data_IF_554890871993
#
_entry.id   IF_554890871993
#
_cell.length_a   1.000
_cell.length_b   1.000
_cell.length_c   1.000
_cell.angle_alpha   90.00
_cell.angle_beta   90.00
_cell.angle_gamma   90.00
#
_symmetry.space_group_name_H-M   'P 1'
#
loop_
_entity.id
_entity.type
_entity.pdbx_description
1 polymer ?
#
# COMPACT_ATOMS: atom_id res chain seq x y z
N UNK A 1 -41.19 74.76 -28.60
CA UNK A 1 -42.18 73.46 -29.45
C UNK A 1 -41.27 72.99 -30.40
N UNK A 2 -40.22 72.28 -30.13
CA UNK A 2 -40.03 70.71 -30.15
C UNK A 2 -39.62 70.05 -31.12
N UNK A 3 -37.74 69.98 -31.22
CA UNK A 3 -37.27 69.19 -31.87
C UNK A 3 -37.61 68.01 -32.52
N UNK A 4 -37.92 67.81 -33.79
CA UNK A 4 -38.10 66.19 -34.24
C UNK A 4 -36.89 65.92 -34.24
N UNK A 5 -35.73 65.16 -33.26
CA UNK A 5 -34.66 64.18 -33.00
C UNK A 5 -34.89 63.20 -34.15
N UNK A 6 -34.57 63.55 -35.46
CA UNK A 6 -34.52 62.19 -36.70
C UNK A 6 -33.69 61.08 -35.67
N UNK A 7 -34.42 60.46 -34.92
CA UNK A 7 -33.58 58.65 -34.62
C UNK A 7 -33.65 58.00 -35.64
N UNK A 8 -31.99 57.82 -35.70
CA UNK A 8 -31.47 57.35 -37.10
C UNK A 8 -31.36 55.21 -36.87
N UNK A 9 -32.68 55.56 -37.12
CA UNK A 9 -32.97 53.94 -36.62
C UNK A 9 -32.29 52.89 -37.49
N UNK A 10 -31.98 53.35 -38.56
CA UNK A 10 -31.12 52.18 -39.83
C UNK A 10 -29.74 51.96 -39.23
N UNK A 11 -29.16 53.00 -38.53
CA UNK A 11 -27.98 53.14 -38.53
C UNK A 11 -27.95 52.18 -36.57
N UNK A 12 -28.33 52.32 -35.63
CA UNK A 12 -28.83 51.23 -34.94
C UNK A 12 -29.00 49.84 -35.31
N UNK A 13 -30.41 49.59 -36.39
CA UNK A 13 -30.30 48.53 -36.70
C UNK A 13 -28.65 47.90 -37.02
N UNK A 14 -28.24 48.38 -38.28
CA UNK A 14 -26.91 48.20 -38.80
C UNK A 14 -25.54 48.00 -37.73
N UNK A 15 -25.85 48.77 -36.57
CA UNK A 15 -25.03 48.30 -35.70
C UNK A 15 -25.52 47.38 -35.18
N UNK A 16 -26.74 47.08 -34.80
CA UNK A 16 -27.23 45.65 -34.35
C UNK A 16 -26.77 44.48 -34.66
N UNK A 17 -26.93 44.59 -36.10
CA UNK A 17 -26.58 43.55 -36.93
C UNK A 17 -25.19 43.24 -37.07
N UNK A 18 -24.46 44.24 -37.14
CA UNK A 18 -22.66 44.10 -36.96
C UNK A 18 -22.37 43.28 -35.45
N UNK A 19 -22.96 43.64 -34.38
CA UNK A 19 -22.73 43.32 -32.90
C UNK A 19 -23.39 41.65 -33.06
N UNK A 20 -24.75 41.24 -33.75
CA UNK A 20 -24.67 39.69 -33.96
C UNK A 20 -23.72 39.36 -34.95
N UNK A 21 -23.26 39.88 -36.08
CA UNK A 21 -22.04 38.79 -36.73
C UNK A 21 -20.74 38.39 -35.95
N UNK A 22 -20.88 39.73 -34.75
CA UNK A 22 -19.63 39.46 -34.06
C UNK A 22 -19.72 38.61 -33.21
N UNK A 23 -21.34 38.30 -32.21
CA UNK A 23 -21.31 37.39 -31.28
C UNK A 23 -21.60 35.97 -31.58
N UNK A 24 -22.03 35.63 -33.61
CA UNK A 24 -21.84 34.45 -34.29
C UNK A 24 -20.42 33.86 -34.29
N UNK A 25 -19.17 34.77 -34.81
CA UNK A 25 -18.03 34.65 -34.80
C UNK A 25 -17.48 34.05 -33.47
N UNK A 26 -17.91 34.95 -31.83
CA UNK A 26 -16.99 34.47 -30.86
C UNK A 26 -17.73 33.08 -30.22
N UNK A 27 -19.32 33.09 -30.52
CA UNK A 27 -19.57 31.87 -30.14
C UNK A 27 -18.96 30.37 -31.15
N UNK A 28 -18.87 30.38 -32.67
CA UNK A 28 -17.69 29.45 -33.27
C UNK A 28 -16.83 29.23 -32.52
N UNK A 29 -15.63 30.85 -32.13
CA UNK A 29 -14.43 30.25 -31.32
C UNK A 29 -14.77 29.47 -30.49
N UNK A 30 -15.45 29.86 -29.41
CA UNK A 30 -15.93 28.86 -27.98
C UNK A 30 -15.87 27.65 -28.79
N UNK A 31 -16.74 27.47 -29.85
CA UNK A 31 -17.08 25.97 -29.95
C UNK A 31 -16.03 25.33 -30.33
N UNK A 32 -15.11 26.16 -31.13
CA UNK A 32 -14.13 24.96 -31.27
C UNK A 32 -12.75 25.06 -30.52
N UNK A 33 -12.69 26.00 -29.33
CA UNK A 33 -11.88 25.60 -28.32
C UNK A 33 -12.78 24.55 -27.47
N UNK A 34 -13.74 24.08 -27.08
CA UNK A 34 -14.45 23.51 -26.71
C UNK A 34 -14.47 21.85 -26.92
N UNK A 35 -14.38 22.28 -28.19
CA UNK A 35 -14.12 20.94 -29.67
C UNK A 35 -12.68 20.64 -28.91
N UNK A 36 -11.57 21.09 -29.31
CA UNK A 36 -10.60 21.04 -28.44
C UNK A 36 -9.74 20.32 -27.43
N UNK A 37 -11.20 20.86 -26.47
CA UNK A 37 -10.78 20.52 -25.10
C UNK A 37 -11.66 19.17 -24.90
N UNK A 38 -12.51 19.00 -25.26
CA UNK A 38 -13.07 17.62 -25.48
C UNK A 38 -12.19 16.44 -26.26
N UNK A 39 -11.32 16.76 -26.71
CA UNK A 39 -10.27 15.99 -27.72
C UNK A 39 -8.88 15.53 -26.88
N UNK A 40 -8.90 16.73 -26.41
CA UNK A 40 -7.70 16.73 -25.51
C UNK A 40 -7.94 15.80 -23.62
N UNK A 41 -9.09 15.97 -23.64
CA UNK A 41 -9.65 15.36 -22.58
C UNK A 41 -9.89 13.60 -22.40
N UNK A 42 -10.37 13.66 -24.06
CA UNK A 42 -10.65 11.92 -24.38
C UNK A 42 -8.95 11.53 -24.53
N UNK A 43 -8.35 12.01 -24.74
CA UNK A 43 -7.10 11.49 -24.82
C UNK A 43 -6.08 11.13 -23.68
N UNK A 44 -6.54 12.40 -22.71
CA UNK A 44 -6.02 12.26 -21.38
C UNK A 44 -6.51 10.43 -20.78
N UNK A 45 -7.67 10.43 -20.89
CA UNK A 45 -8.87 9.38 -20.73
C UNK A 45 -8.27 8.11 -20.94
N UNK A 46 -8.13 7.69 -22.32
CA UNK A 46 -7.50 6.54 -22.88
C UNK A 46 -6.08 6.47 -22.14
N UNK A 47 -5.33 7.51 -22.50
CA UNK A 47 -3.88 7.35 -21.85
C UNK A 47 -3.84 6.98 -20.32
N UNK A 48 -4.55 7.50 -19.30
CA UNK A 48 -5.01 6.78 -17.91
C UNK A 48 -5.45 5.79 -18.10
N UNK A 49 -6.06 4.98 -19.24
CA UNK A 49 -6.56 3.78 -18.97
C UNK A 49 -5.47 2.60 -19.50
N UNK A 50 -4.87 3.11 -20.37
CA UNK A 50 -3.46 2.28 -20.72
C UNK A 50 -2.60 2.22 -20.07
N UNK A 51 -2.64 3.24 -19.21
CA UNK A 51 -1.20 3.22 -17.51
C UNK A 51 -1.72 2.42 -16.86
N UNK A 52 -2.87 2.41 -16.60
CA UNK A 52 -3.78 1.47 -15.41
C UNK A 52 -3.69 -0.03 -15.71
N UNK A 53 -3.89 -0.54 -17.07
CA UNK A 53 -3.74 -1.90 -18.12
C UNK A 53 -2.55 -2.40 -17.31
N UNK A 54 -1.50 -1.45 -18.10
CA UNK A 54 -0.13 -1.90 -18.31
C UNK A 54 0.65 -2.10 -16.69
N UNK A 55 0.03 -0.70 -15.70
CA UNK A 55 0.36 -1.17 -14.32
C UNK A 55 -0.63 -2.75 -13.65
N UNK A 56 -1.64 -2.88 -14.17
CA UNK A 56 -2.30 -4.06 -13.90
C UNK A 56 -1.94 -5.41 -14.32
N UNK A 57 -1.11 -5.06 -15.50
CA UNK A 57 -0.11 -6.51 -15.56
C UNK A 57 0.71 -6.87 -15.22
N UNK A 58 1.56 -5.38 -15.13
CA UNK A 58 2.85 -5.75 -14.08
C UNK A 58 2.78 -6.38 -12.76
N UNK A 59 2.11 -5.42 -12.37
CA UNK A 59 2.09 -5.69 -10.29
C UNK A 59 1.32 -6.98 -10.34
N UNK A 60 0.34 -7.59 -11.64
CA UNK A 60 -0.41 -8.94 -11.30
C UNK A 60 1.03 -10.58 -11.60
N UNK A 61 2.10 -10.04 -12.98
CA UNK A 61 3.25 -10.76 -13.17
C UNK A 61 3.87 -10.71 -11.66
N UNK A 62 4.27 -9.58 -11.18
CA UNK A 62 4.92 -9.57 -9.71
C UNK A 62 4.73 -10.41 -8.56
N UNK A 63 3.19 -10.45 -8.36
CA UNK A 63 2.69 -10.80 -7.37
C UNK A 63 2.08 -12.84 -7.44
N UNK A 64 2.21 -12.72 -9.01
CA UNK A 64 2.59 -14.12 -9.23
C UNK A 64 3.86 -14.67 -9.02
N UNK A 65 5.29 -14.03 -9.28
CA UNK A 65 6.16 -14.45 -8.92
C UNK A 65 6.57 -14.30 -7.82
N UNK A 66 6.04 -13.88 -7.02
CA UNK A 66 6.21 -13.82 -5.24
C UNK A 66 5.49 -14.60 -4.96
N UNK A 67 4.01 -15.03 -5.30
CA UNK A 67 3.19 -16.32 -5.05
C UNK A 67 4.16 -18.02 -5.28
N UNK A 68 4.64 -17.78 -6.13
CA UNK A 68 5.95 -18.94 -6.85
C UNK A 68 6.75 -19.54 -6.02
N UNK A 69 7.67 -18.34 -5.45
CA UNK A 69 8.86 -18.00 -4.77
C UNK A 69 8.42 -18.86 -3.35
N UNK A 70 7.24 -17.92 -2.64
CA UNK A 70 6.77 -18.06 -1.21
C UNK A 70 6.09 -19.91 -1.60
N UNK A 71 5.45 -20.17 -2.47
CA UNK A 71 5.11 -21.22 -2.27
C UNK A 71 6.40 -22.84 -2.31
N UNK A 72 7.64 -22.49 -3.06
CA UNK A 72 8.58 -23.22 -3.31
C UNK A 72 9.33 -22.96 -1.65
N UNK A 73 9.01 -22.11 -1.13
CA UNK A 73 9.82 -21.91 0.47
C UNK A 73 9.07 -22.68 1.59
N UNK A 74 7.43 -22.68 1.51
CA UNK A 74 6.68 -23.12 2.14
C UNK A 74 7.02 -25.11 2.31
N UNK A 75 6.70 -25.21 1.06
CA UNK A 75 7.44 -26.53 0.37
C UNK A 75 8.75 -27.10 1.05
N UNK A 76 9.72 -26.39 0.82
CA UNK A 76 11.16 -26.55 1.48
C UNK A 76 11.24 -26.56 3.16
N UNK A 77 10.50 -25.62 3.55
CA UNK A 77 10.51 -25.64 4.75
C UNK A 77 9.66 -26.97 5.82
N UNK A 78 8.83 -27.51 4.85
CA UNK A 78 7.96 -28.93 5.30
C UNK A 78 9.29 -29.82 5.07
N UNK A 79 9.87 -29.99 4.16
CA UNK A 79 10.67 -30.96 4.13
C UNK A 79 11.79 -30.34 4.81
N UNK A 80 12.50 -29.76 5.25
CA UNK A 80 13.63 -29.43 6.39
C UNK A 80 13.05 -29.70 7.48
N UNK A 81 11.87 -29.63 8.00
CA UNK A 81 11.00 -29.72 9.40
C UNK A 81 10.73 -31.22 9.74
N UNK A 82 10.90 -31.93 8.23
CA UNK A 82 10.60 -33.13 8.54
C UNK A 82 12.19 -33.93 8.73
N UNK A 83 13.05 -33.44 8.05
CA UNK A 83 14.53 -34.34 8.29
C UNK A 83 15.01 -33.50 9.81
N UNK A 84 14.62 -31.97 10.16
CA UNK A 84 14.69 -32.01 11.64
C UNK A 84 14.35 -32.78 12.63
N UNK A 85 13.04 -32.91 12.34
CA UNK A 85 12.20 -33.94 13.33
C UNK A 85 13.05 -35.37 13.30
N UNK A 86 13.48 -35.91 12.03
CA UNK A 86 13.88 -37.69 12.07
C UNK A 86 15.40 -37.59 13.13
N UNK A 87 15.82 -36.43 12.35
CA UNK A 87 17.65 -35.77 12.71
C UNK A 87 17.50 -35.85 14.42
N UNK A 88 16.48 -35.31 15.11
CA UNK A 88 15.98 -35.11 16.74
C UNK A 88 15.84 -36.28 17.11
N UNK A 89 15.09 -36.75 16.60
CA UNK A 89 14.70 -38.63 17.25
C UNK A 89 16.03 -39.54 17.25
N UNK A 90 16.71 -39.04 15.80
CA UNK A 90 17.63 -40.15 16.03
C UNK A 90 18.90 -40.04 16.98
N UNK A 91 19.02 -38.56 17.23
CA UNK A 91 20.03 -37.89 17.97
C UNK A 91 19.65 -38.80 19.61
N UNK A 92 18.18 -38.56 20.31
CA UNK A 92 18.05 -39.23 21.06
C UNK A 92 18.56 -40.69 21.24
N UNK A 93 18.24 -41.15 20.54
CA UNK A 93 19.08 -42.67 20.27
C UNK A 93 20.22 -42.87 20.37
N UNK A 94 21.18 -41.90 20.31
CA UNK A 94 22.47 -41.87 20.08
C UNK A 94 23.12 -41.61 21.89
N UNK A 95 23.75 -42.72 22.38
CA UNK A 95 24.32 -42.29 23.37
C UNK A 95 25.16 -41.07 23.73
N UNK A 96 25.38 -39.74 24.42
CA UNK A 96 26.17 -38.71 24.45
C UNK A 96 27.44 -39.38 24.70
N UNK A 97 28.15 -39.39 23.88
CA UNK A 97 29.86 -39.84 23.95
C UNK A 97 30.31 -39.32 25.69
N UNK A 98 30.19 -40.00 26.78
CA UNK A 98 30.86 -39.61 27.98
C UNK A 98 32.62 -39.78 27.16
N UNK A 99 33.16 -38.34 28.25
CA UNK A 99 34.72 -38.35 27.93
C UNK A 99 35.15 -39.46 29.03
N UNK A 100 35.88 -40.40 28.31
CA UNK A 100 36.36 -41.68 28.92
C UNK A 100 37.47 -41.13 30.32
N UNK A 101 36.80 -41.53 31.39
CA UNK A 101 37.38 -41.17 32.93
C UNK A 101 38.73 -41.13 32.86
N UNK A 102 39.11 -42.26 32.34
CA UNK A 102 40.81 -42.38 32.51
C UNK A 102 41.41 -41.45 31.52
N UNK A 103 40.64 -41.25 30.51
CA UNK A 103 41.50 -40.50 29.48
C UNK A 103 41.72 -38.82 30.07
N UNK A 104 40.66 -38.42 30.77
CA UNK A 104 40.71 -37.26 31.93
C UNK A 104 41.77 -37.50 33.19
N UNK A 105 41.70 -38.75 33.94
CA UNK A 105 42.50 -39.13 34.86
C UNK A 105 44.14 -38.63 33.99
N UNK A 106 44.47 -39.08 32.78
CA UNK A 106 45.46 -38.92 32.48
C UNK A 106 46.06 -37.75 32.07
N UNK A 107 44.80 -36.83 31.52
CA UNK A 107 45.14 -35.41 31.34
C UNK A 107 45.67 -34.78 32.17
N UNK A 108 45.05 -34.96 33.46
CA UNK A 108 45.19 -34.15 34.82
C UNK A 108 46.43 -34.57 35.56
N UNK A 109 46.79 -35.80 35.46
CA UNK A 109 48.22 -36.45 35.98
C UNK A 109 49.23 -35.60 34.82
N UNK A 110 48.80 -35.72 33.68
CA UNK A 110 50.26 -34.96 32.85
C UNK A 110 50.31 -33.68 33.45
N UNK A 111 49.45 -32.73 33.07
CA UNK A 111 49.34 -31.15 33.87
C UNK A 111 50.02 -31.82 34.85
N UNK A 112 49.78 -31.67 36.09
CA UNK A 112 50.30 -31.78 37.39
C UNK A 112 51.71 -32.40 37.11
N UNK A 113 52.41 -33.22 36.36
CA UNK A 113 53.69 -33.13 36.15
C UNK A 113 54.32 -32.19 35.02
N UNK A 114 53.54 -31.75 34.53
CA UNK A 114 54.27 -30.69 33.65
C UNK A 114 54.48 -29.02 34.87
N UNK A 115 53.70 -29.18 35.39
CA UNK A 115 53.81 -28.38 36.98
C UNK A 115 55.25 -28.75 37.58
N UNK A 116 54.64 -29.85 38.20
CA UNK A 116 55.86 -30.17 38.59
C UNK A 116 57.57 -29.73 38.13
N UNK A 117 57.80 -29.98 36.82
CA UNK A 117 58.77 -29.84 36.59
C UNK A 117 58.65 -28.55 36.08
N UNK A 118 57.96 -27.24 35.69
CA UNK A 118 58.58 -26.10 35.73
C UNK A 118 58.65 -25.68 37.09
N UNK A 119 57.73 -26.04 38.25
CA UNK A 119 58.39 -25.65 39.81
C UNK A 119 59.76 -25.74 40.03
N UNK A 120 60.35 -27.31 39.36
CA UNK A 120 61.83 -27.53 39.74
C UNK A 120 62.89 -27.16 38.68
N UNK A 121 61.82 -26.61 37.48
CA UNK A 121 63.25 -25.70 37.49
C UNK A 121 63.29 -24.38 37.29
N UNK A 122 62.38 -23.86 37.46
CA UNK A 122 62.19 -21.91 38.78
C UNK A 122 63.20 -22.94 39.72
N UNK A 123 62.82 -23.44 40.46
CA UNK A 123 63.82 -23.61 42.01
C UNK A 123 65.52 -24.03 41.67
N UNK A 124 66.04 -24.61 40.39
CA UNK A 124 66.89 -24.68 39.60
C UNK A 124 67.73 -23.42 39.47
N UNK A 125 66.96 -22.59 38.90
CA UNK A 125 67.58 -21.46 38.22
C UNK A 125 67.91 -20.24 39.28
N UNK A 126 66.54 -20.22 39.94
CA UNK A 126 67.04 -19.73 41.30
C UNK A 126 68.00 -20.08 42.26
N UNK A 127 68.19 -21.18 42.40
CA UNK A 127 69.46 -21.85 42.89
C UNK A 127 71.06 -21.63 42.15
N UNK A 128 70.83 -21.38 40.58
CA UNK A 128 71.68 -20.94 39.66
C UNK A 128 72.23 -19.20 40.06
N UNK A 129 70.71 -18.59 39.95
CA UNK A 129 70.96 -16.82 40.48
C UNK A 129 71.55 -16.60 41.58
N UNK A 130 71.08 -17.24 42.69
CA UNK A 130 71.19 -16.90 44.36
C UNK A 130 72.47 -17.39 45.21
N UNK A 131 72.83 -18.43 44.86
CA UNK A 131 73.90 -19.31 45.39
C UNK A 131 75.27 -19.37 45.06
N UNK A 132 76.20 -19.41 45.56
CA UNK A 132 78.01 -19.18 45.05
C UNK A 132 78.18 -20.58 44.83
N UNK A 133 78.33 -21.08 43.81
CA UNK A 133 78.49 -22.33 43.17
C UNK A 133 79.71 -22.96 42.63
N UNK A 134 80.50 -24.15 43.21
CA UNK A 134 81.47 -24.36 42.31
C UNK A 134 80.53 -24.70 40.58
N UNK A 135 82.05 -24.62 39.51
CA UNK A 135 82.12 -24.75 38.26
C UNK A 135 81.65 -26.41 38.07
N UNK A 136 81.55 -27.20 39.02
CA UNK A 136 81.17 -28.86 38.70
C UNK A 136 79.43 -28.65 39.26
N UNK A 137 79.45 -28.05 40.26
CA UNK A 137 77.63 -28.05 40.39
C UNK A 137 77.14 -27.29 39.96
N UNK A 138 77.86 -26.42 38.90
CA UNK A 138 76.72 -25.19 38.43
C UNK A 138 76.45 -26.11 37.01
N UNK A 139 77.76 -26.99 36.60
CA UNK A 139 77.34 -27.83 35.12
C UNK A 139 76.68 -29.16 35.58
N UNK A 140 75.93 -29.43 36.85
CA UNK A 140 75.60 -30.67 36.89
C UNK A 140 73.81 -29.94 37.15
N UNK A 141 73.73 -28.67 37.71
CA UNK A 141 72.23 -28.07 37.67
C UNK A 141 71.74 -27.79 36.37
N UNK A 142 73.25 -27.57 35.35
CA UNK A 142 72.92 -27.44 33.74
C UNK A 142 72.28 -28.52 33.04
N UNK A 143 72.67 -29.17 33.35
CA UNK A 143 72.61 -30.56 32.81
C UNK A 143 70.82 -30.86 33.32
N UNK A 144 70.40 -31.08 34.57
CA UNK A 144 69.43 -31.22 35.20
C UNK A 144 68.44 -30.71 34.49
N UNK A 145 68.72 -29.22 34.48
CA UNK A 145 67.97 -28.19 33.78
C UNK A 145 67.40 -28.68 32.35
N UNK A 146 68.32 -29.34 31.51
CA UNK A 146 68.36 -29.62 30.12
C UNK A 146 67.60 -30.70 30.05
N UNK A 147 67.51 -32.04 30.54
CA UNK A 147 66.71 -32.96 31.04
C UNK A 147 65.35 -32.86 30.89
N UNK A 148 65.54 -31.42 32.56
CA UNK A 148 63.61 -30.91 32.66
C UNK A 148 63.38 -30.29 31.13
N UNK A 149 64.03 -29.67 30.54
CA UNK A 149 63.54 -28.61 29.53
C UNK A 149 62.88 -30.02 28.12
N UNK A 150 64.16 -31.13 27.85
CA UNK A 150 63.52 -32.21 27.28
C UNK A 150 61.91 -32.89 27.69
N UNK A 151 62.01 -33.15 29.01
CA UNK A 151 61.33 -33.62 29.36
C UNK A 151 59.82 -32.68 29.57
N UNK A 152 59.76 -31.88 29.58
CA UNK A 152 58.65 -30.72 29.72
C UNK A 152 58.29 -30.28 28.20
N UNK A 153 59.19 -30.36 27.00
CA UNK A 153 58.78 -30.53 25.85
C UNK A 153 58.13 -31.65 25.40
N UNK A 154 58.85 -33.06 25.55
CA UNK A 154 57.70 -34.24 25.54
C UNK A 154 56.51 -34.48 26.20
N UNK A 155 56.36 -33.76 27.38
CA UNK A 155 55.36 -33.92 28.12
C UNK A 155 54.08 -33.27 27.99
N UNK A 156 54.63 -32.04 27.10
CA UNK A 156 53.89 -31.05 26.66
C UNK A 156 53.24 -31.30 25.33
N UNK A 157 54.09 -32.14 24.36
CA UNK A 157 53.70 -32.85 23.14
C UNK A 157 52.35 -33.99 23.38
N UNK A 158 52.74 -34.96 24.48
CA UNK A 158 52.11 -36.20 24.84
C UNK A 158 50.49 -35.26 25.08
N UNK A 159 50.32 -34.26 26.36
CA UNK A 159 49.38 -33.63 26.07
C UNK A 159 48.69 -33.41 25.19
N UNK A 160 49.17 -32.50 24.30
CA UNK A 160 48.29 -32.05 23.01
C UNK A 160 48.04 -32.82 21.95
N UNK A 161 48.80 -34.43 21.96
CA UNK A 161 47.96 -35.50 21.53
C UNK A 161 46.95 -36.15 22.26
N UNK A 162 46.84 -35.98 23.06
CA UNK A 162 45.74 -36.76 24.32
C UNK A 162 44.36 -36.10 24.05
N UNK A 163 44.98 -34.38 24.22
CA UNK A 163 43.86 -33.81 23.98
C UNK A 163 42.72 -33.81 22.53
N UNK A 164 44.31 -33.34 21.46
CA UNK A 164 43.56 -33.70 20.13
C UNK A 164 42.85 -34.94 20.43
N UNK A 165 43.36 -36.27 20.34
CA UNK A 165 42.41 -37.59 20.29
C UNK A 165 40.99 -37.77 20.97
N UNK A 166 41.15 -37.31 22.25
CA UNK A 166 39.50 -36.89 22.75
C UNK A 166 38.91 -35.86 22.13
N UNK A 167 39.59 -34.90 20.91
CA UNK A 167 38.22 -33.92 20.39
C UNK A 167 37.99 -34.68 19.31
N UNK A 168 39.10 -35.82 18.77
CA UNK A 168 39.02 -36.36 17.45
C UNK A 168 37.48 -37.50 17.58
N UNK A 169 37.37 -38.03 18.79
CA UNK A 169 36.92 -38.92 19.25
C UNK A 169 35.25 -38.28 19.13
N UNK A 170 35.11 -37.29 19.94
CA UNK A 170 33.90 -36.54 20.19
C UNK A 170 33.53 -36.28 19.33
N UNK A 171 34.12 -35.53 18.15
CA UNK A 171 33.60 -35.18 16.55
C UNK A 171 32.97 -36.24 15.86
N UNK A 172 34.19 -37.06 15.58
CA UNK A 172 33.57 -38.07 14.92
C UNK A 172 32.66 -39.47 15.42
N UNK A 173 32.28 -38.95 17.06
CA UNK A 173 30.95 -39.48 17.63
C UNK A 173 29.46 -39.23 16.65
N UNK A 174 28.78 -40.44 15.94
CA UNK A 174 27.64 -39.77 15.20
C UNK A 174 26.46 -39.24 15.99
N UNK A 175 26.73 -39.14 17.40
CA UNK A 175 26.03 -37.64 18.36
C UNK A 175 26.62 -36.59 17.73
N UNK A 176 27.41 -36.05 17.83
CA UNK A 176 28.25 -34.96 17.47
C UNK A 176 27.73 -34.44 16.15
N UNK A 177 27.84 -35.67 15.30
CA UNK A 177 27.64 -35.41 13.60
C UNK A 177 26.61 -34.78 13.15
N UNK A 178 25.48 -35.80 14.08
CA UNK A 178 23.82 -35.58 14.06
C UNK A 178 23.64 -34.14 14.84
N UNK A 179 24.19 -33.87 15.72
CA UNK A 179 23.97 -32.32 16.45
C UNK A 179 24.52 -31.03 15.19
N UNK A 180 25.52 -31.63 14.57
CA UNK A 180 26.05 -30.63 13.52
C UNK A 180 25.06 -30.76 12.82
N UNK A 181 24.26 -31.58 12.14
CA UNK A 181 23.29 -31.44 11.37
C UNK A 181 21.86 -31.10 11.40
N UNK A 182 21.89 -31.11 13.04
CA UNK A 182 20.82 -30.75 13.48
C UNK A 182 20.68 -28.84 13.16
N UNK A 183 21.70 -28.14 13.79
CA UNK A 183 21.71 -26.72 13.62
C UNK A 183 22.02 -26.48 12.36
N UNK A 184 22.81 -26.70 11.07
CA UNK A 184 22.80 -26.63 9.99
C UNK A 184 21.67 -26.59 9.48
N UNK A 185 20.40 -27.29 10.00
CA UNK A 185 18.91 -27.55 9.57
C UNK A 185 18.25 -26.37 9.96
N UNK A 186 18.69 -26.29 11.80
CA UNK A 186 17.88 -25.03 12.91
C UNK A 186 18.38 -23.82 11.63
N UNK A 187 19.97 -23.15 10.90
CA UNK A 187 19.98 -22.21 10.86
C UNK A 187 19.30 -21.72 9.34
N UNK A 188 18.94 -23.01 8.49
CA UNK A 188 18.44 -23.27 7.19
C UNK A 188 16.97 -22.92 7.66
N UNK A 189 16.09 -23.54 7.96
CA UNK A 189 15.06 -23.34 8.76
C UNK A 189 14.78 -21.52 8.92
N UNK A 190 15.74 -20.80 10.05
CA UNK A 190 15.75 -19.28 10.38
C UNK A 190 15.58 -18.74 8.90
N UNK A 191 16.77 -18.96 8.21
CA UNK A 191 16.75 -18.25 7.06
C UNK A 191 15.82 -18.44 5.58
N UNK A 192 15.16 -19.87 5.91
CA UNK A 192 13.39 -19.53 5.24
C UNK A 192 12.80 -19.19 5.73
N UNK A 193 12.20 -18.64 7.31
CA UNK A 193 11.32 -17.89 7.93
C UNK A 193 11.60 -16.20 7.48
N UNK A 194 12.75 -16.36 7.38
CA UNK A 194 13.15 -14.87 7.48
C UNK A 194 12.60 -14.68 5.74
N UNK A 195 13.55 -15.17 4.53
CA UNK A 195 12.78 -14.89 3.52
C UNK A 195 11.58 -15.05 3.05
N UNK A 196 10.76 -15.83 3.93
CA UNK A 196 9.15 -15.80 3.90
C UNK A 196 8.68 -14.76 4.43
N UNK A 197 8.67 -14.27 5.45
CA UNK A 197 8.73 -12.89 5.72
C UNK A 197 9.10 -11.87 5.37
N UNK A 198 9.87 -11.46 4.48
CA UNK A 198 10.49 -10.83 3.48
C UNK A 198 9.31 -10.73 2.17
N UNK A 199 9.42 -11.90 1.63
CA UNK A 199 9.05 -12.29 0.27
C UNK A 199 7.23 -11.97 0.45
N UNK A 200 6.62 -12.41 1.70
CA UNK A 200 5.14 -11.71 2.00
C UNK A 200 4.96 -10.35 1.85
N UNK A 201 6.10 -9.60 2.83
CA UNK A 201 6.36 -8.19 2.91
C UNK A 201 6.39 -7.32 1.82
N UNK A 202 7.21 -7.79 0.63
CA UNK A 202 7.55 -7.35 -0.97
C UNK A 202 6.17 -7.37 -1.10
N UNK A 203 5.27 -8.69 -1.73
CA UNK A 203 4.18 -8.96 -2.14
C UNK A 203 3.09 -8.10 -1.53
N UNK A 204 3.17 -7.45 -0.24
CA UNK A 204 1.54 -6.86 0.39
C UNK A 204 2.07 -5.33 -0.50
N UNK A 205 3.10 -4.90 -0.61
CA UNK A 205 3.41 -3.42 -1.04
C UNK A 205 2.95 -3.45 -2.22
N UNK A 206 3.88 -4.67 -3.02
CA UNK A 206 3.16 -4.92 -4.29
C UNK A 206 1.76 -4.42 -4.77
N UNK A 207 0.83 -5.32 -3.76
CA UNK A 207 -0.65 -5.18 -3.79
C UNK A 207 -0.96 -4.02 -3.51
N UNK A 208 -0.66 -3.03 -2.16
CA UNK A 208 -0.95 -1.84 -2.25
C UNK A 208 -0.39 -0.68 -3.62
N UNK A 209 0.74 -0.88 -3.69
CA UNK A 209 0.73 0.37 -4.98
C UNK A 209 -0.26 0.18 -6.36
N UNK A 210 -0.79 -0.78 -6.18
CA UNK A 210 -1.53 -1.19 -7.36
C UNK A 210 -2.77 -1.03 -6.79
N UNK A 211 -3.28 -1.49 -5.86
CA UNK A 211 -4.37 -0.91 -5.22
C UNK A 211 -4.93 0.96 -5.15
N UNK A 212 -3.32 1.64 -4.47
CA UNK A 212 -3.68 3.37 -4.35
C UNK A 212 -3.71 3.82 -6.26
N UNK A 213 -3.19 3.15 -7.06
CA UNK A 213 -3.24 3.29 -8.47
C UNK A 213 -4.58 3.36 -8.91
N UNK A 214 -5.30 2.17 -8.85
CA UNK A 214 -6.66 1.85 -8.97
C UNK A 214 -7.86 3.29 -8.59
N UNK A 215 -6.90 3.10 -6.87
CA UNK A 215 -7.79 4.12 -6.14
C UNK A 215 -7.97 6.13 -6.83
N UNK A 216 -6.42 5.82 -7.47
CA UNK A 216 -6.64 7.66 -8.06
C UNK A 216 -7.26 7.36 -9.52
N UNK A 217 -7.19 6.09 -10.44
CA UNK A 217 -7.70 6.30 -11.36
C UNK A 217 -9.39 6.42 -11.35
N UNK A 218 -9.75 5.93 -10.37
CA UNK A 218 -11.40 6.34 -9.61
C UNK A 218 -11.78 7.48 -9.17
N UNK A 219 -10.87 8.33 -8.65
CA UNK A 219 -10.46 9.55 -8.26
C UNK A 219 -11.10 10.42 -9.42
N UNK A 220 -10.12 10.44 -10.76
CA UNK A 220 -10.36 10.47 -12.11
C UNK A 220 -11.52 10.50 -12.81
N UNK A 221 -12.22 9.16 -12.95
CA UNK A 221 -13.32 8.86 -13.26
C UNK A 221 -14.54 9.87 -12.73
N UNK A 222 -14.25 9.43 -11.19
CA UNK A 222 -15.55 11.21 -10.44
C UNK A 222 -15.31 12.55 -11.21
N UNK A 223 -13.92 12.66 -11.37
CA UNK A 223 -13.44 14.45 -11.50
C UNK A 223 -13.99 14.49 -12.75
N UNK A 224 -14.40 13.20 -13.58
CA UNK A 224 -14.25 13.93 -14.89
C UNK A 224 -15.97 13.80 -15.40
N UNK A 225 -16.81 12.42 -14.38
CA UNK A 225 -18.22 12.84 -14.73
C UNK A 225 -18.64 14.27 -13.93
N UNK A 226 -18.12 15.09 -13.06
CA UNK A 226 -18.59 16.41 -12.46
C UNK A 226 -18.31 17.47 -13.93
N UNK A 227 -17.11 17.46 -14.29
CA UNK A 227 -16.81 18.12 -15.18
C UNK A 227 -18.09 17.73 -16.61
N UNK A 228 -17.94 16.39 -16.91
CA UNK A 228 -18.54 16.30 -17.99
C UNK A 228 -20.48 16.87 -17.93
N UNK A 229 -20.63 17.09 -16.31
CA UNK A 229 -22.45 17.27 -15.60
C UNK A 229 -22.21 18.93 -16.19
N UNK A 230 -21.14 19.40 -15.46
CA UNK A 230 -21.05 20.86 -15.74
C UNK A 230 -21.08 21.74 -17.12
N UNK A 231 -20.53 20.49 -18.01
CA UNK A 231 -20.26 21.05 -19.37
C UNK A 231 -22.09 21.07 -20.20
N UNK A 232 -22.43 19.73 -19.80
CA UNK A 232 -24.04 19.89 -20.12
C UNK A 232 -24.89 20.71 -19.65
N UNK A 233 -24.93 21.00 -18.51
CA UNK A 233 -25.37 22.63 -17.69
C UNK A 233 -25.24 23.50 -18.47
N UNK A 234 -23.86 24.26 -18.65
CA UNK A 234 -23.60 24.88 -19.50
C UNK A 234 -24.40 25.00 -20.87
N UNK A 235 -24.04 24.06 -21.71
CA UNK A 235 -24.96 23.98 -23.47
C UNK A 235 -25.94 23.90 -23.52
N UNK A 236 -26.45 23.47 -22.36
CA UNK A 236 -27.92 23.59 -21.96
C UNK A 236 -28.38 25.22 -21.88
N UNK A 237 -27.83 25.56 -20.96
CA UNK A 237 -27.68 27.06 -20.45
C UNK A 237 -28.06 27.73 -21.42
N UNK A 238 -26.72 27.69 -22.55
CA UNK A 238 -26.45 28.25 -23.61
C UNK A 238 -26.94 28.35 -24.73
N UNK A 239 -27.76 27.30 -24.64
CA UNK A 239 -29.05 26.70 -26.19
C UNK A 239 -30.21 27.41 -25.58
N UNK A 240 -30.69 27.46 -24.63
CA UNK A 240 -31.95 28.47 -23.67
C UNK A 240 -31.72 29.84 -24.12
N UNK A 241 -30.58 30.40 -24.13
CA UNK A 241 -30.11 31.79 -24.53
C UNK A 241 -30.27 31.84 -25.55
N UNK A 242 -30.04 31.18 -26.59
CA UNK A 242 -29.65 31.39 -27.78
C UNK A 242 -30.96 31.04 -28.64
N UNK A 243 -32.19 30.06 -28.08
CA UNK A 243 -33.12 29.81 -29.02
C UNK A 243 -34.23 31.54 -28.02
N UNK A 244 -34.05 31.94 -27.13
CA UNK A 244 -34.47 33.24 -26.56
C UNK A 244 -34.02 34.39 -27.86
N UNK A 245 -32.97 34.71 -28.03
CA UNK A 245 -32.25 35.43 -28.82
C UNK A 245 -32.94 35.48 -30.39
N UNK A 246 -32.87 33.92 -30.89
CA UNK A 246 -33.35 34.09 -32.48
C UNK A 246 -35.07 33.98 -32.40
N UNK A 247 -35.90 33.76 -31.28
CA UNK A 247 -37.18 34.19 -30.98
C UNK A 247 -37.49 35.82 -30.67
N UNK A 248 -36.85 36.38 -30.56
CA UNK A 248 -36.57 38.02 -30.67
C UNK A 248 -36.35 38.63 -31.46
N UNK A 249 -34.92 37.81 -32.75
CA UNK A 249 -34.85 38.56 -33.66
C UNK A 249 -35.76 38.18 -34.66
N UNK A 250 -36.72 37.08 -34.66
CA UNK A 250 -37.79 36.75 -35.78
C UNK A 250 -38.99 37.08 -35.22
N UNK A 251 -39.12 38.06 -34.18
CA UNK A 251 -40.43 38.59 -34.08
C UNK A 251 -40.15 40.18 -35.21
N UNK A 252 -41.04 39.96 -36.00
CA UNK A 252 -41.18 40.99 -36.99
C UNK A 252 -41.77 42.56 -36.19
N UNK A 253 -40.87 44.12 -36.31
CA UNK A 253 -40.59 44.94 -35.86
C UNK A 253 -42.22 45.91 -35.36
N UNK A 254 -43.41 45.15 -36.65
CA UNK A 254 -45.10 45.49 -35.96
C UNK A 254 -45.20 45.24 -35.09
N UNK A 255 -45.10 43.25 -34.61
CA UNK A 255 -45.51 42.77 -33.58
C UNK A 255 -44.76 42.90 -32.46
N UNK A 256 -43.77 43.59 -32.19
CA UNK A 256 -42.78 44.22 -31.23
C UNK A 256 -43.66 45.10 -30.83
N UNK A 257 -44.12 46.32 -32.27
CA UNK A 257 -44.56 47.32 -31.63
C UNK A 257 -45.93 47.30 -31.35
N UNK A 258 -47.03 46.06 -31.78
CA UNK A 258 -47.90 46.17 -31.32
C UNK A 258 -48.03 45.11 -29.87
N UNK A 259 -47.23 44.36 -29.85
CA UNK A 259 -47.26 44.20 -28.05
C UNK A 259 -46.56 45.02 -27.01
N UNK A 260 -46.03 45.85 -27.69
CA UNK A 260 -45.38 47.05 -26.35
C UNK A 260 -47.24 48.19 -26.25
N UNK A 261 -47.77 48.00 -27.60
CA UNK A 261 -48.97 49.34 -27.38
C UNK A 261 -50.18 48.46 -26.63
N UNK A 262 -50.10 47.09 -26.85
CA UNK A 262 -50.87 45.87 -26.21
C UNK A 262 -50.70 45.72 -24.42
N UNK A 263 -49.49 46.02 -24.32
CA UNK A 263 -49.13 45.98 -22.72
C UNK A 263 -49.37 47.43 -22.33
N UNK A 264 -49.21 48.27 -22.85
CA UNK A 264 -49.66 49.71 -22.26
C UNK A 264 -51.06 49.79 -22.00
N UNK A 265 -52.16 49.09 -23.32
CA UNK A 265 -53.38 49.41 -22.52
C UNK A 265 -53.76 48.16 -21.65
N UNK A 266 -52.74 47.20 -21.28
CA UNK A 266 -53.58 45.93 -20.34
C UNK A 266 -52.90 46.48 -18.86
N UNK A 267 -52.49 47.58 -18.72
CA UNK A 267 -52.22 48.44 -17.07
C UNK A 267 -53.42 49.08 -16.42
N UNK A 268 -54.64 48.99 -17.28
CA UNK A 268 -55.95 49.26 -16.70
C UNK A 268 -57.14 48.60 -16.38
N UNK A 269 -56.73 46.85 -16.15
CA UNK A 269 -57.73 46.44 -16.05
C UNK A 269 -56.97 45.10 -15.03
N UNK A 270 -57.62 45.47 -13.38
CA UNK A 270 -57.02 44.40 -12.60
C UNK A 270 -57.90 42.90 -12.91
N UNK A 271 -56.66 42.39 -13.24
CA UNK A 271 -56.99 40.67 -13.55
C UNK A 271 -57.37 40.57 -12.24
N UNK A 272 -58.74 39.95 -11.83
CA UNK A 272 -59.69 39.37 -10.92
C UNK A 272 -59.01 37.80 -11.37
N UNK A 273 -58.30 37.52 -10.34
CA UNK A 273 -58.10 35.86 -10.56
C UNK A 273 -59.30 35.22 -10.16
N UNK A 274 -60.01 35.00 -10.84
CA UNK A 274 -60.82 33.51 -10.90
C UNK A 274 -60.40 32.66 -9.71
N UNK A 275 -61.56 32.90 -8.60
CA UNK A 275 -61.25 32.09 -7.28
C UNK A 275 -61.09 30.39 -7.83
N UNK A 276 -61.64 30.15 -8.93
CA UNK A 276 -61.50 28.76 -9.34
C UNK A 276 -60.55 28.07 -9.40
N UNK A 277 -59.11 28.62 -9.97
CA UNK A 277 -57.65 28.15 -10.13
C UNK A 277 -56.92 28.13 -9.14
N UNK A 278 -56.95 28.62 -7.66
CA UNK A 278 -56.54 28.43 -6.73
C UNK A 278 -57.25 27.55 -5.66
N UNK A 279 -58.49 27.39 -5.87
CA UNK A 279 -58.83 26.13 -5.33
C UNK A 279 -58.69 24.91 -5.96
N UNK A 280 -58.14 24.84 -6.97
CA UNK A 280 -57.85 23.71 -7.84
C UNK A 280 -56.65 23.35 -7.61
N UNK A 281 -55.94 24.35 -7.22
CA UNK A 281 -53.78 24.15 -7.13
C UNK A 281 -53.74 23.79 -5.48
N UNK A 282 -54.73 24.34 -4.63
CA UNK A 282 -54.39 24.02 -3.27
C UNK A 282 -55.05 22.49 -3.28
N UNK A 283 -56.31 22.29 -4.02
CA UNK A 283 -57.15 20.46 -4.08
C UNK A 283 -55.69 19.70 -4.49
N UNK A 284 -55.06 19.87 -5.27
CA UNK A 284 -53.63 18.83 -6.22
C UNK A 284 -52.62 19.12 -5.18
N UNK A 285 -52.40 20.35 -4.42
CA UNK A 285 -50.87 20.20 -3.35
C UNK A 285 -51.65 19.59 -2.16
N UNK A 286 -52.86 19.52 -1.91
CA UNK A 286 -53.28 18.35 -0.50
C UNK A 286 -52.98 17.08 -1.15
N UNK A 287 -53.48 16.83 -2.00
CA UNK A 287 -53.46 14.81 -2.58
C UNK A 287 -51.84 15.05 -2.60
N UNK A 288 -51.12 15.62 -3.20
CA UNK A 288 -50.04 14.99 -3.03
C UNK A 288 -49.16 15.16 -1.88
N UNK A 289 -49.41 15.91 -0.95
CA UNK A 289 -48.79 15.48 0.69
C UNK A 289 -49.66 14.50 1.16
N UNK A 290 -50.85 14.19 0.78
CA UNK A 290 -51.60 12.61 1.57
C UNK A 290 -50.72 11.76 1.27
N UNK A 291 -50.28 11.88 -0.26
CA UNK A 291 -49.82 10.31 -1.33
C UNK A 291 -47.94 10.48 -0.37
N UNK A 292 -47.38 11.63 -0.26
CA UNK A 292 -46.19 11.50 0.55
C UNK A 292 -46.56 10.75 1.97
N UNK A 293 -47.47 11.36 2.86
CA UNK A 293 -47.65 10.77 3.73
C UNK A 293 -47.53 9.72 4.07
N UNK A 294 -48.52 8.81 2.92
CA UNK A 294 -48.65 7.43 2.97
C UNK A 294 -48.16 6.71 3.25
N UNK A 295 -46.75 6.98 1.89
CA UNK A 295 -45.81 6.18 1.18
C UNK A 295 -44.56 6.52 2.54
N UNK A 296 -44.31 7.57 3.56
CA UNK A 296 -43.67 7.70 4.61
C UNK A 296 -44.02 6.65 5.75
N UNK A 297 -45.52 6.58 6.06
CA UNK A 297 -46.06 5.53 6.66
C UNK A 297 -45.35 4.67 6.36
N UNK A 298 -45.93 3.48 5.13
CA UNK A 298 -45.35 2.54 4.65
C UNK A 298 -43.84 2.19 5.01
N UNK A 299 -42.99 3.34 4.88
CA UNK A 299 -41.68 3.34 5.17
C UNK A 299 -41.42 3.20 6.23
N UNK A 300 -42.21 3.61 7.28
CA UNK A 300 -41.83 3.49 9.15
C UNK A 300 -42.13 2.19 9.40
N UNK A 301 -43.05 1.83 8.62
CA UNK A 301 -43.58 0.26 8.92
C UNK A 301 -42.93 -0.76 8.39
N UNK A 302 -41.94 -0.48 7.18
CA UNK A 302 -40.90 -1.48 6.87
C UNK A 302 -39.93 -1.51 7.99
N UNK A 303 -39.35 -0.44 8.08
CA UNK A 303 -38.11 -0.37 8.89
C UNK A 303 -38.69 -0.63 9.73
N UNK A 304 -39.59 -0.65 11.13
CA UNK A 304 -40.48 -1.34 11.67
C UNK A 304 -40.17 -2.86 11.86
N UNK A 305 -40.57 -3.34 11.20
CA UNK A 305 -40.63 -5.05 10.83
C UNK A 305 -39.40 -5.21 10.30
N UNK A 306 -38.57 -4.48 10.77
CA UNK A 306 -37.00 -5.37 9.73
C UNK A 306 -36.84 -5.73 7.93
N UNK A 307 -37.72 -4.84 7.43
CA UNK A 307 -37.93 -5.29 5.89
C UNK A 307 -36.73 -4.21 5.29
N UNK A 308 -36.05 -4.88 4.11
CA UNK A 308 -35.43 -3.75 3.48
C UNK A 308 -36.05 -3.30 2.67
N UNK A 309 -35.46 -1.67 3.07
CA UNK A 309 -35.95 -0.35 2.27
C UNK A 309 -35.57 0.05 1.13
N UNK A 310 -36.62 0.09 0.20
CA UNK A 310 -35.21 0.89 -1.55
C UNK A 310 -34.77 1.99 -1.11
N UNK A 311 -33.99 2.46 -2.09
CA UNK A 311 -32.95 3.50 -1.74
C UNK A 311 -34.18 4.92 -1.42
N UNK A 312 -35.28 4.80 -2.37
CA UNK A 312 -36.64 6.17 -1.88
C UNK A 312 -37.11 6.42 -0.96
N UNK A 313 -37.07 5.40 -0.37
CA UNK A 313 -37.90 4.89 0.49
C UNK A 313 -37.36 5.69 1.82
N UNK A 314 -36.03 5.41 1.89
CA UNK A 314 -34.48 5.85 2.84
C UNK A 314 -34.34 6.82 2.73
N UNK A 315 -34.66 7.71 1.81
CA UNK A 315 -34.50 9.41 1.70
C UNK A 315 -35.43 9.61 1.64
N UNK A 316 -36.76 9.17 1.69
CA UNK A 316 -37.77 9.80 2.58
C UNK A 316 -38.04 10.25 3.93
N UNK A 317 -37.39 8.93 4.55
CA UNK A 317 -37.57 8.82 6.27
C UNK A 317 -36.16 9.99 6.31
N UNK A 318 -35.29 10.31 5.87
CA UNK A 318 -34.26 11.11 5.99
C UNK A 318 -35.24 12.59 6.03
N UNK A 319 -35.41 12.82 4.68
CA UNK A 319 -35.75 14.32 4.35
C UNK A 319 -36.82 14.40 6.02
N UNK A 320 -38.01 13.61 6.29
CA UNK A 320 -38.65 14.12 7.15
C UNK A 320 -38.02 13.82 8.81
N UNK A 321 -36.75 13.04 9.05
CA UNK A 321 -36.29 13.15 10.29
C UNK A 321 -35.26 14.30 10.89
N UNK A 322 -35.38 15.28 9.21
CA UNK A 322 -33.94 16.35 9.38
C UNK A 322 -34.81 17.19 9.50
N UNK A 323 -36.08 17.30 10.14
CA UNK A 323 -37.02 18.27 10.79
C UNK A 323 -37.50 18.01 12.36
#
# INVERSE_FOLDING_TARGET
MSDEKDFNFDHHLKEAQKKVKEFVLEKEQLNSKLKNYIISFQSFDSEIYNTLIDARKFYSKKRYDYNIKIANLKHKKIEYERHWSHLSKKIENFPKPQINENALVLVDYTKKSLEDIENKIVYLNQKLEEQILDIEEENEIIEQLRDLETDKKKKKNNLTQLEQTQLKKLQSSDYFSTQRKIKDLENTLTEIYENLYDLSRKRLMTHKKLLDLCKKAKGFEKAKQEIENELIENKTSAEGFHQLFLKLMNLNRKVLLDDLSNKTKSFLRPKVLKTSDVKALIKKKKKVKRLEQKKLEIALEKQKSGKKLDFYEYQLILKHSKK
#
